data_IF_147057768509
#
_entry.id   IF_147057768509
#
_cell.length_a   1.000
_cell.length_b   1.000
_cell.length_c   1.000
_cell.angle_alpha   90.00
_cell.angle_beta   90.00
_cell.angle_gamma   90.00
#
_symmetry.space_group_name_H-M   'P 1'
#
loop_
_entity.id
_entity.type
_entity.pdbx_description
1 polymer ?
#
# COMPACT_ATOMS: atom_id res chain seq x y z
N UNK A 1 35.78 -4.26 -7.52
CA UNK A 1 35.48 -3.17 -9.06
C UNK A 1 34.94 -2.08 -8.73
N UNK A 2 35.15 -1.08 -9.48
CA UNK A 2 34.27 0.40 -9.07
C UNK A 2 33.82 0.40 -10.16
N UNK A 3 32.06 0.01 -9.69
CA UNK A 3 31.87 0.94 -10.79
C UNK A 3 31.18 1.95 -11.33
N UNK A 4 31.46 2.19 -12.79
CA UNK A 4 31.14 3.59 -12.65
C UNK A 4 30.27 3.69 -12.98
N UNK A 5 29.70 5.10 -11.98
CA UNK A 5 28.25 5.44 -11.89
C UNK A 5 28.14 6.54 -13.34
N UNK A 6 27.70 5.98 -13.95
CA UNK A 6 27.16 7.02 -15.11
C UNK A 6 26.22 8.03 -14.04
N UNK A 7 26.75 9.57 -14.29
CA UNK A 7 26.46 11.04 -13.71
C UNK A 7 25.42 10.89 -14.71
N UNK A 8 24.19 10.50 -13.61
CA UNK A 8 22.65 10.87 -14.16
C UNK A 8 21.95 11.25 -12.55
N UNK A 9 20.91 12.03 -12.76
CA UNK A 9 20.44 12.07 -11.29
C UNK A 9 19.60 11.17 -10.91
N UNK A 10 19.67 11.05 -9.79
CA UNK A 10 18.90 9.95 -8.93
C UNK A 10 17.73 10.36 -8.03
N UNK A 11 16.55 9.65 -7.73
CA UNK A 11 16.12 10.03 -6.75
C UNK A 11 15.89 8.73 -6.12
N UNK A 12 15.40 8.76 -4.27
CA UNK A 12 15.31 7.53 -3.63
C UNK A 12 13.64 7.73 -3.21
N UNK A 13 12.70 6.98 -3.92
CA UNK A 13 11.72 6.94 -3.00
C UNK A 13 11.37 5.48 -2.05
N UNK A 14 10.99 5.97 -1.06
CA UNK A 14 10.69 4.83 -0.12
C UNK A 14 8.94 4.89 0.06
N UNK A 15 8.28 3.31 0.19
CA UNK A 15 7.21 2.88 0.10
C UNK A 15 7.21 2.45 1.98
N UNK A 16 6.40 3.70 2.81
CA UNK A 16 6.29 3.31 3.83
C UNK A 16 4.89 2.56 4.57
N UNK A 17 4.12 1.82 3.42
CA UNK A 17 2.89 1.20 3.78
C UNK A 17 2.07 0.80 2.23
N UNK A 18 1.89 -0.50 2.44
CA UNK A 18 1.42 -1.26 1.62
C UNK A 18 -0.12 -1.70 1.44
N UNK A 19 -0.85 -0.99 2.60
CA UNK A 19 -2.02 -0.84 2.97
C UNK A 19 -2.61 -0.28 4.23
N UNK A 20 -3.68 0.25 4.17
CA UNK A 20 -4.20 0.57 5.63
C UNK A 20 -4.53 0.00 7.14
N UNK A 21 -3.77 0.54 8.04
CA UNK A 21 -3.64 -0.79 9.09
C UNK A 21 -1.74 -1.19 8.95
N UNK A 22 -1.16 -0.80 7.67
CA UNK A 22 0.40 -1.88 8.20
C UNK A 22 1.03 -1.00 9.30
N UNK A 23 2.35 -1.34 8.92
CA UNK A 23 3.19 -1.24 10.42
C UNK A 23 3.58 0.02 10.57
N UNK A 24 3.38 0.43 11.80
CA UNK A 24 3.74 1.74 12.54
C UNK A 24 5.69 2.37 12.37
N UNK A 25 6.57 0.68 12.35
CA UNK A 25 7.83 0.97 12.10
C UNK A 25 8.36 1.38 11.08
N UNK A 26 7.38 1.78 9.86
CA UNK A 26 8.17 1.82 8.44
C UNK A 26 8.56 2.98 8.22
N UNK A 27 8.28 3.82 9.01
CA UNK A 27 7.72 5.74 8.80
C UNK A 27 9.25 6.15 9.60
N UNK A 28 9.60 5.35 10.66
CA UNK A 28 10.64 5.72 11.55
C UNK A 28 11.91 5.21 10.93
N UNK A 29 11.82 3.91 10.34
CA UNK A 29 12.80 3.46 9.71
C UNK A 29 13.30 4.33 8.57
N UNK A 30 12.38 4.33 7.59
CA UNK A 30 12.62 5.13 6.34
C UNK A 30 13.37 6.33 6.75
N UNK A 31 12.44 7.29 7.48
CA UNK A 31 13.24 8.37 7.83
C UNK A 31 14.58 8.40 8.62
N UNK A 32 14.55 7.70 9.01
CA UNK A 32 16.10 7.75 9.91
C UNK A 32 17.28 7.37 9.45
N UNK A 33 16.94 6.22 8.20
CA UNK A 33 18.14 5.58 7.43
C UNK A 33 18.12 5.30 6.12
N UNK A 34 16.84 5.68 5.29
CA UNK A 34 16.34 5.60 4.02
C UNK A 34 17.01 6.54 3.40
N UNK A 35 17.56 7.99 3.56
CA UNK A 35 17.94 9.04 2.82
C UNK A 35 17.17 8.91 1.80
N UNK A 36 16.00 9.63 1.97
CA UNK A 36 14.88 9.54 0.72
C UNK A 36 14.73 11.35 0.22
N UNK A 37 14.62 10.95 -0.71
CA UNK A 37 13.93 12.43 -1.67
C UNK A 37 12.19 12.40 -1.23
N UNK A 38 11.62 11.38 -1.49
CA UNK A 38 10.74 11.37 -1.01
C UNK A 38 9.96 9.76 -0.50
N UNK A 39 9.23 10.21 0.78
CA UNK A 39 8.37 9.20 1.31
C UNK A 39 6.82 8.53 0.90
N UNK A 40 6.54 7.50 0.65
CA UNK A 40 5.05 7.51 -0.10
C UNK A 40 4.54 6.17 0.96
N UNK A 41 3.40 6.77 0.84
CA UNK A 41 2.16 5.50 0.70
C UNK A 41 0.90 4.61 0.44
N UNK A 42 0.78 4.15 0.16
CA UNK A 42 -0.02 3.30 -0.88
C UNK A 42 -1.28 2.35 0.58
N UNK A 43 -2.27 3.52 1.04
CA UNK A 43 -3.34 2.68 1.75
C UNK A 43 -4.76 2.30 1.34
N UNK A 44 -4.62 2.29 -0.60
CA UNK A 44 -5.87 2.10 -1.11
C UNK A 44 -6.13 0.56 -1.42
N UNK A 45 -7.19 0.17 -1.39
CA UNK A 45 -8.04 -0.93 -2.23
C UNK A 45 -8.81 -0.88 -2.56
N UNK A 46 -9.56 -1.69 -3.31
CA UNK A 46 -11.16 -1.74 -3.57
C UNK A 46 -11.99 -2.39 -1.66
N UNK A 47 -11.63 -2.73 -1.00
CA UNK A 47 -12.06 -2.56 0.19
C UNK A 47 -11.57 -1.63 0.94
N UNK A 48 -11.01 -1.02 1.37
CA UNK A 48 -10.18 0.31 2.21
C UNK A 48 -10.80 1.49 1.41
N UNK A 49 -11.54 1.30 0.01
CA UNK A 49 -11.97 2.48 -0.28
C UNK A 49 -13.61 2.31 0.22
N UNK A 50 -14.27 0.97 -0.05
CA UNK A 50 -15.63 0.29 0.80
C UNK A 50 -15.36 1.21 2.02
N UNK A 51 -14.76 1.07 2.96
CA UNK A 51 -14.47 0.72 4.18
C UNK A 51 -14.55 2.52 4.27
N UNK A 52 -13.68 3.05 3.86
CA UNK A 52 -13.26 4.80 3.83
C UNK A 52 -15.15 5.38 3.09
N UNK A 53 -15.58 4.72 2.25
CA UNK A 53 -17.04 5.60 1.85
C UNK A 53 -18.21 4.95 2.86
N UNK A 54 -18.04 3.76 3.63
CA UNK A 54 -19.00 3.73 4.95
C UNK A 54 -18.87 4.59 5.92
N UNK A 55 -17.24 4.67 6.02
CA UNK A 55 -16.97 5.40 7.26
C UNK A 55 -17.39 7.19 6.84
N UNK A 56 -17.41 7.78 5.89
CA UNK A 56 -18.21 8.87 5.60
C UNK A 56 -19.94 9.13 5.66
N UNK A 57 -20.38 7.96 5.23
CA UNK A 57 -21.50 7.91 5.33
C UNK A 57 -22.06 8.14 7.03
N UNK A 58 -21.55 7.55 8.14
CA UNK A 58 -21.52 7.63 9.23
C UNK A 58 -21.13 9.13 10.01
N UNK A 59 -19.84 9.45 9.41
CA UNK A 59 -19.82 10.97 9.55
C UNK A 59 -18.63 11.60 8.69
N UNK A 60 -19.12 12.49 7.89
CA UNK A 60 -18.85 13.24 6.92
C UNK A 60 -17.83 14.02 7.01
N UNK A 61 -17.32 13.96 7.88
CA UNK A 61 -15.55 14.61 7.97
C UNK A 61 -14.50 13.48 7.73
N UNK A 62 -15.44 12.38 8.55
CA UNK A 62 -14.46 10.68 7.64
C UNK A 62 -14.01 10.93 6.35
N UNK A 63 -13.51 9.28 5.77
CA UNK A 63 -13.79 8.66 4.40
C UNK A 63 -12.07 9.49 3.69
N UNK A 64 -10.79 8.92 4.76
CA UNK A 64 -9.70 8.89 4.41
C UNK A 64 -9.00 7.93 5.29
N UNK A 65 -7.49 7.80 4.93
CA UNK A 65 -6.78 6.75 6.25
C UNK A 65 -6.33 7.48 7.27
N UNK A 66 -6.98 7.35 8.40
CA UNK A 66 -6.20 8.58 9.56
C UNK A 66 -5.01 8.28 10.19
N UNK A 67 -4.65 7.17 9.52
CA UNK A 67 -3.01 6.28 10.28
C UNK A 67 -1.93 7.29 9.43
N UNK A 68 -2.44 8.24 8.62
CA UNK A 68 -1.03 9.18 8.10
C UNK A 68 -0.94 9.99 8.59
N UNK A 69 -1.91 10.01 9.40
CA UNK A 69 -1.65 11.76 10.76
C UNK A 69 -0.50 11.39 11.86
N UNK A 70 -0.80 10.37 12.74
CA UNK A 70 0.18 9.29 13.64
C UNK A 70 1.50 8.96 13.08
N UNK A 71 1.50 8.60 11.72
CA UNK A 71 2.43 8.46 11.35
C UNK A 71 3.57 9.14 10.66
N UNK A 72 3.09 10.72 10.38
CA UNK A 72 3.57 11.73 9.82
C UNK A 72 4.04 12.68 10.60
N UNK A 73 3.53 12.88 11.44
CA UNK A 73 3.79 14.02 12.78
C UNK A 73 4.73 14.21 13.50
N UNK A 74 5.53 12.72 13.63
CA UNK A 74 6.13 12.60 14.58
C UNK A 74 7.56 13.25 14.57
N UNK A 75 7.70 13.29 12.37
CA UNK A 75 8.80 12.88 11.92
C UNK A 75 8.96 14.34 11.03
N UNK A 76 8.24 15.42 11.21
CA UNK A 76 8.17 16.42 10.36
C UNK A 76 8.93 17.22 10.26
N UNK A 77 9.67 17.70 11.41
CA UNK A 77 10.88 18.16 11.61
C UNK A 77 12.16 17.82 10.83
N UNK A 78 12.77 15.85 10.83
CA UNK A 78 13.05 15.44 9.99
C UNK A 78 13.31 15.58 8.58
N UNK A 79 11.58 15.20 8.12
CA UNK A 79 11.35 14.92 6.70
C UNK A 79 11.88 16.90 6.27
N UNK A 80 11.50 17.88 6.91
CA UNK A 80 12.18 19.29 6.32
C UNK A 80 12.99 19.27 6.38
N UNK A 81 14.24 19.33 7.16
CA UNK A 81 15.19 19.08 7.23
C UNK A 81 16.36 18.87 6.26
N UNK A 82 15.24 17.53 5.71
CA UNK A 82 15.87 16.66 4.29
C UNK A 82 15.67 17.27 3.31
N UNK A 83 14.34 18.15 3.23
CA UNK A 83 13.89 18.44 2.38
C UNK A 83 13.10 17.08 1.35
N UNK A 84 12.82 15.93 2.47
CA UNK A 84 11.84 15.18 1.68
C UNK A 84 9.99 15.13 1.96
N UNK A 85 10.22 15.07 0.99
CA UNK A 85 8.39 15.15 0.91
C UNK A 85 7.76 14.00 0.32
N UNK A 86 6.35 14.08 0.84
CA UNK A 86 5.76 12.72 0.83
C UNK A 86 4.44 13.31 0.22
N UNK A 87 4.03 11.87 -0.43
CA UNK A 87 3.24 11.55 -1.66
C UNK A 87 1.94 10.31 -1.06
N UNK A 88 0.99 10.84 -1.04
CA UNK A 88 0.49 9.28 -0.14
C UNK A 88 -1.32 9.54 -1.16
N UNK A 89 -1.99 8.74 -0.65
CA UNK A 89 -3.17 7.86 -1.40
C UNK A 89 -3.96 7.84 -0.07
N UNK A 90 -3.71 7.96 0.86
CA UNK A 90 -4.47 8.38 2.10
C UNK A 90 -5.71 9.22 2.14
N UNK A 91 -6.28 10.13 1.13
CA UNK A 91 -7.37 10.93 1.01
C UNK A 91 -8.32 9.90 0.78
N UNK A 92 -8.42 9.04 0.28
CA UNK A 92 -9.22 7.85 0.17
C UNK A 92 -10.49 9.01 -0.87
N UNK A 93 -11.91 8.96 -0.01
CA UNK A 93 -12.90 9.64 -0.53
C UNK A 93 -13.12 11.10 -0.23
N UNK A 94 -12.04 11.57 1.05
CA UNK A 94 -12.43 12.89 1.28
C UNK A 94 -10.94 13.36 1.41
N UNK A 95 -10.05 13.79 0.57
CA UNK A 95 -8.75 13.88 0.54
C UNK A 95 -8.78 15.73 1.72
N UNK A 96 -9.63 16.10 1.08
CA UNK A 96 -10.05 17.36 1.83
C UNK A 96 -9.70 17.67 3.36
N UNK A 97 -10.73 16.44 3.84
CA UNK A 97 -10.31 16.21 5.20
C UNK A 97 -9.44 15.87 5.88
N UNK A 98 -8.91 14.69 4.87
CA UNK A 98 -7.41 14.60 5.38
C UNK A 98 -6.12 15.41 5.47
N UNK A 99 -6.66 16.59 4.65
CA UNK A 99 -5.69 17.35 4.31
C UNK A 99 -5.63 18.69 5.78
N UNK A 100 -6.89 18.67 6.26
CA UNK A 100 -7.29 19.75 7.59
C UNK A 100 -6.76 18.81 8.23
N UNK A 101 -6.89 17.59 8.60
CA UNK A 101 -6.33 16.60 9.75
C UNK A 101 -4.81 16.53 10.16
N UNK A 102 -4.39 16.76 8.94
CA UNK A 102 -2.78 16.46 9.04
C UNK A 102 -2.59 17.80 9.17
N UNK A 103 -2.87 18.90 8.68
CA UNK A 103 -2.86 20.77 9.15
C UNK A 103 -2.60 20.78 10.42
N UNK A 104 -3.97 20.36 11.05
CA UNK A 104 -4.37 20.90 12.47
C UNK A 104 -2.94 19.98 12.93
N UNK A 105 -2.59 18.42 13.20
CA UNK A 105 -1.53 18.26 13.64
C UNK A 105 -0.45 18.51 13.65
N UNK A 106 -0.21 19.43 12.52
CA UNK A 106 1.65 19.81 12.27
C UNK A 106 1.26 21.06 12.99
N UNK A 107 0.33 21.86 13.17
CA UNK A 107 0.40 23.15 13.72
C UNK A 107 0.08 22.71 15.13
N UNK A 108 -0.37 21.58 16.03
CA UNK A 108 -0.30 21.49 17.66
C UNK A 108 1.33 21.24 17.43
N UNK A 109 2.05 20.55 16.29
CA UNK A 109 3.35 20.22 16.84
C UNK A 109 4.75 21.55 16.82
N UNK A 110 3.67 22.78 16.25
CA UNK A 110 4.65 23.97 15.82
C UNK A 110 5.25 23.90 14.51
N UNK A 111 4.87 23.00 13.60
CA UNK A 111 5.00 22.99 12.20
C UNK A 111 4.62 24.03 11.36
N UNK A 112 4.52 25.07 11.03
CA UNK A 112 3.79 26.06 10.18
C UNK A 112 3.91 25.98 8.80
N UNK A 113 3.39 26.78 8.43
CA UNK A 113 3.47 26.98 6.86
C UNK A 113 3.59 25.77 6.34
N UNK A 114 3.03 24.36 6.60
CA UNK A 114 3.22 23.27 5.75
C UNK A 114 2.36 23.32 4.33
N UNK A 115 2.92 22.88 3.45
CA UNK A 115 2.33 23.14 1.94
C UNK A 115 1.86 21.39 1.30
N UNK A 116 0.21 21.41 2.21
CA UNK A 116 -0.14 20.26 1.67
C UNK A 116 -1.53 20.92 0.28
N UNK A 117 -1.14 19.77 -0.33
CA UNK A 117 -1.80 19.53 -1.60
C UNK A 117 -2.99 18.63 -1.19
N UNK A 118 -4.18 18.92 -1.60
CA UNK A 118 -5.20 17.53 -1.78
C UNK A 118 -5.78 17.50 -2.77
N UNK A 119 -5.65 16.31 -3.86
CA UNK A 119 -6.13 15.57 -4.96
C UNK A 119 -7.65 15.31 -4.89
N UNK A 120 -8.42 15.56 -5.28
CA UNK A 120 -9.82 15.02 -5.54
C UNK A 120 -10.11 15.17 -7.03
N UNK A 121 -11.22 14.72 -7.44
CA UNK A 121 -12.00 15.01 -8.96
C UNK A 121 -12.17 13.72 -8.94
N UNK A 122 -11.47 12.54 -8.74
CA UNK A 122 -11.77 10.91 -9.00
C UNK A 122 -13.01 10.13 -9.02
N UNK A 123 -13.93 11.30 -8.22
CA UNK A 123 -15.29 10.51 -7.72
C UNK A 123 -16.52 10.39 -9.23
N UNK A 124 -17.15 9.36 -9.41
CA UNK A 124 -17.84 9.46 -10.44
C UNK A 124 -19.22 9.23 -10.06
N UNK A 125 -20.61 9.92 -10.39
CA UNK A 125 -21.58 9.54 -9.76
C UNK A 125 -22.29 8.71 -10.66
N UNK A 126 -22.89 7.31 -10.43
CA UNK A 126 -22.89 6.28 -11.19
C UNK A 126 -24.69 5.69 -10.41
N UNK A 127 -25.89 5.81 -10.57
CA UNK A 127 -26.92 5.05 -10.08
C UNK A 127 -26.66 3.70 -9.47
N UNK A 128 -27.28 3.68 -8.37
CA UNK A 128 -27.43 2.04 -7.94
C UNK A 128 -25.36 2.14 -7.01
N UNK A 129 -24.75 3.10 -6.92
CA UNK A 129 -23.77 2.53 -6.56
C UNK A 129 -23.19 3.81 -4.91
N UNK A 130 -22.72 3.16 -3.73
CA UNK A 130 -22.46 4.19 -2.92
C UNK A 130 -21.09 4.90 -3.08
N UNK A 131 -20.46 4.30 -4.03
CA UNK A 131 -19.09 5.61 -4.59
C UNK A 131 -18.45 5.07 -5.77
N UNK A 132 -17.87 5.12 -6.53
CA UNK A 132 -17.49 5.23 -7.66
C UNK A 132 -16.40 5.83 -8.11
N UNK A 133 -14.92 5.51 -8.83
CA UNK A 133 -14.05 5.95 -8.20
C UNK A 133 -12.98 5.78 -9.63
N UNK A 134 -12.59 6.85 -10.10
CA UNK A 134 -11.56 6.78 -11.45
C UNK A 134 -10.32 6.72 -10.73
N UNK A 135 -9.38 5.63 -11.32
CA UNK A 135 -7.98 5.17 -11.16
C UNK A 135 -7.35 6.16 -12.15
N UNK A 136 -7.10 7.62 -11.24
CA UNK A 136 -5.80 8.99 -11.68
C UNK A 136 -4.53 8.06 -12.00
N UNK A 137 -3.58 8.57 -12.88
CA UNK A 137 -2.46 8.94 -13.57
C UNK A 137 -1.77 9.59 -12.13
N UNK A 138 -0.41 9.70 -12.68
CA UNK A 138 0.60 10.33 -11.97
C UNK A 138 0.79 12.01 -12.29
N UNK A 139 -0.31 12.68 -12.99
CA UNK A 139 -0.15 14.09 -13.92
C UNK A 139 -0.32 14.68 -12.53
N UNK A 140 -1.70 14.53 -11.72
CA UNK A 140 -2.18 15.54 -10.57
C UNK A 140 -1.28 15.48 -9.54
N UNK A 141 -0.08 14.50 -9.45
CA UNK A 141 0.85 14.60 -8.53
C UNK A 141 2.11 15.41 -9.08
N UNK A 142 2.12 15.29 -10.14
CA UNK A 142 3.53 15.93 -11.14
C UNK A 142 2.99 17.40 -10.69
N UNK A 143 1.62 18.02 -10.83
CA UNK A 143 1.27 19.27 -10.74
C UNK A 143 1.26 19.80 -9.53
N UNK A 144 0.50 19.09 -8.31
CA UNK A 144 1.16 19.55 -7.22
C UNK A 144 2.37 19.90 -6.68
N UNK A 145 3.40 18.92 -6.90
CA UNK A 145 4.40 19.07 -6.83
C UNK A 145 5.27 20.07 -7.52
N UNK A 146 5.01 20.31 -8.45
CA UNK A 146 5.72 21.92 -9.30
C UNK A 146 5.40 22.79 -8.31
N UNK A 147 4.03 23.11 -8.18
CA UNK A 147 3.87 24.09 -6.70
C UNK A 147 3.99 24.12 -5.22
N UNK A 148 4.83 23.27 -5.22
CA UNK A 148 5.71 23.28 -4.27
C UNK A 148 5.12 22.24 -3.08
N UNK A 149 4.33 21.65 -3.30
CA UNK A 149 3.49 20.90 -2.21
C UNK A 149 4.74 20.25 -1.18
N UNK A 150 4.80 20.19 0.11
CA UNK A 150 5.64 19.20 0.55
C UNK A 150 4.78 17.88 1.21
N UNK A 151 3.75 17.85 1.18
CA UNK A 151 3.05 16.38 1.47
C UNK A 151 1.55 16.61 0.10
N UNK A 152 1.92 15.96 -0.62
CA UNK A 152 0.38 15.85 -1.42
C UNK A 152 -0.25 14.18 -1.36
N UNK A 153 -1.62 14.78 -0.99
CA UNK A 153 -2.92 13.58 -0.28
C UNK A 153 -3.84 13.56 -1.59
N UNK A 154 -3.97 12.36 -1.76
CA UNK A 154 -4.80 11.64 -3.31
C UNK A 154 -6.07 11.33 -2.80
N UNK A 155 -6.93 11.29 -3.41
CA UNK A 155 -7.93 10.22 -3.51
C UNK A 155 -7.51 8.91 -4.42
N UNK A 156 -8.20 8.47 -5.33
CA UNK A 156 -7.81 7.06 -5.85
C UNK A 156 -7.62 7.43 -7.34
N UNK A 157 -6.00 6.64 -7.51
CA UNK A 157 -5.13 6.65 -8.40
C UNK A 157 -4.51 5.59 -8.65
N UNK A 158 -3.83 4.81 -9.63
CA UNK A 158 -3.01 4.17 -9.48
C UNK A 158 -2.09 3.83 -8.20
N UNK A 159 -1.60 2.34 -7.91
CA UNK A 159 -0.99 2.73 -6.55
C UNK A 159 0.63 3.13 -7.19
N UNK A 160 1.02 2.75 -8.21
CA UNK A 160 2.26 2.97 -8.73
C UNK A 160 2.53 4.45 -9.09
N UNK A 161 1.49 5.32 -9.41
CA UNK A 161 1.42 6.62 -9.48
C UNK A 161 2.07 7.37 -8.38
N UNK A 162 2.10 7.00 -7.62
CA UNK A 162 2.72 7.56 -5.91
C UNK A 162 4.29 7.79 -6.15
N UNK A 163 4.98 6.76 -6.99
CA UNK A 163 6.43 6.37 -7.34
C UNK A 163 6.73 7.13 -8.25
N UNK A 164 5.39 6.83 -9.60
CA UNK A 164 6.12 7.69 -11.15
C UNK A 164 5.54 9.40 -10.83
N UNK A 165 5.16 9.49 -10.47
CA UNK A 165 4.73 11.31 -10.51
C UNK A 165 5.97 12.18 -9.47
N UNK A 166 6.60 11.23 -8.94
CA UNK A 166 7.96 11.68 -8.17
C UNK A 166 8.96 11.95 -9.23
N UNK A 167 9.44 10.55 -9.93
CA UNK A 167 10.00 10.84 -11.07
C UNK A 167 9.95 11.26 -12.24
N UNK A 168 8.80 11.96 -12.59
CA UNK A 168 8.46 12.71 -13.84
C UNK A 168 8.44 13.79 -13.53
N UNK A 169 8.50 14.48 -11.92
CA UNK A 169 8.39 15.68 -11.39
C UNK A 169 10.16 16.17 -11.49
N UNK A 170 10.34 14.94 -11.05
CA UNK A 170 12.19 15.36 -11.33
C UNK A 170 13.14 15.66 -12.21
N UNK A 171 12.79 14.49 -13.52
CA UNK A 171 13.36 14.02 -14.08
C UNK A 171 12.67 15.10 -15.28
N UNK A 172 11.84 15.24 -15.27
CA UNK A 172 11.15 16.36 -16.11
C UNK A 172 10.71 15.08 -17.64
N UNK A 173 10.38 14.04 -17.35
CA UNK A 173 9.97 13.00 -18.06
C UNK A 173 8.93 13.54 -18.84
N UNK A 174 8.63 13.55 -20.53
CA UNK A 174 7.91 13.88 -21.18
C UNK A 174 6.13 12.65 -21.05
N UNK A 175 5.07 13.34 -21.17
CA UNK A 175 4.11 12.10 -21.05
C UNK A 175 3.79 11.18 -22.28
N UNK A 176 4.90 11.44 -23.30
CA UNK A 176 5.21 10.43 -24.55
C UNK A 176 6.49 9.13 -24.67
N UNK A 177 7.15 9.84 -23.52
CA UNK A 177 7.97 8.97 -23.07
C UNK A 177 7.69 7.52 -22.63
N UNK A 178 7.22 6.55 -23.16
CA UNK A 178 6.48 5.46 -22.61
C UNK A 178 7.56 4.76 -22.07
N UNK A 179 8.62 4.57 -22.19
CA UNK A 179 9.45 3.62 -21.65
C UNK A 179 9.88 3.83 -20.18
N UNK A 180 10.60 4.86 -19.75
CA UNK A 180 10.82 5.52 -18.82
C UNK A 180 9.39 5.71 -18.27
N UNK A 181 8.01 5.60 -18.53
CA UNK A 181 7.00 6.25 -17.77
C UNK A 181 6.51 4.39 -17.50
N UNK A 182 6.67 3.16 -17.98
CA UNK A 182 6.56 1.98 -17.74
C UNK A 182 7.65 1.40 -16.53
N UNK A 183 8.90 1.94 -16.92
CA UNK A 183 10.02 1.64 -15.93
C UNK A 183 9.90 2.21 -14.75
N UNK A 184 8.73 3.67 -14.38
CA UNK A 184 8.55 4.20 -13.13
C UNK A 184 7.56 3.91 -12.81
N UNK A 185 6.53 3.52 -13.45
CA UNK A 185 5.19 2.45 -12.90
C UNK A 185 5.71 1.06 -12.44
N UNK A 186 6.56 0.55 -13.03
CA UNK A 186 7.36 -1.00 -12.84
C UNK A 186 7.61 -0.66 -11.30
N UNK A 187 8.71 0.34 -11.28
CA UNK A 187 9.92 0.82 -10.00
C UNK A 187 8.74 0.94 -8.39
N UNK A 188 7.46 1.83 -9.34
CA UNK A 188 5.88 1.96 -7.81
C UNK A 188 5.40 0.80 -7.65
N UNK A 189 5.08 -0.14 -8.94
CA UNK A 189 4.42 -1.24 -8.75
C UNK A 189 5.50 -2.50 -7.39
N UNK A 190 6.71 -2.64 -8.00
CA UNK A 190 7.60 -3.53 -7.09
C UNK A 190 7.30 -2.52 -5.74
N UNK A 191 7.34 -1.59 -5.21
CA UNK A 191 7.54 -1.52 -3.84
C UNK A 191 6.06 -0.75 -3.02
N UNK A 192 5.82 -0.61 -3.93
CA UNK A 192 3.78 -0.15 -3.51
C UNK A 192 2.85 -0.63 -2.42
N UNK A 193 3.71 -2.40 -2.91
CA UNK A 193 2.76 -3.24 -1.33
C UNK A 193 3.84 -3.12 -0.04
N UNK A 194 4.69 -2.42 -0.01
CA UNK A 194 5.51 -1.95 1.80
C UNK A 194 6.43 -3.13 1.47
N UNK A 195 6.00 -3.41 2.70
CA UNK A 195 7.39 -5.04 3.09
C UNK A 195 7.42 -6.44 1.84
N UNK A 196 6.15 -6.44 1.15
CA UNK A 196 6.46 -7.75 0.38
C UNK A 196 7.17 -8.02 0.09
N UNK A 197 7.84 -7.02 -1.32
CA UNK A 197 9.09 -6.69 -1.77
C UNK A 197 10.26 -7.50 -1.18
N UNK A 198 9.97 -6.67 0.01
CA UNK A 198 11.62 -7.39 0.69
C UNK A 198 11.24 -8.34 2.17
N UNK A 199 10.59 -9.62 1.64
CA UNK A 199 10.30 -11.01 1.72
C UNK A 199 8.92 -10.82 2.83
N UNK A 200 8.08 -10.02 3.41
CA UNK A 200 6.90 -10.01 4.30
C UNK A 200 5.90 -11.43 3.79
N UNK A 201 5.86 -11.14 2.46
CA UNK A 201 5.07 -12.25 1.59
C UNK A 201 5.75 -13.09 0.48
N UNK A 202 7.05 -13.63 1.03
CA UNK A 202 8.08 -14.63 -0.03
C UNK A 202 7.57 -15.83 0.16
N UNK A 203 7.17 -16.76 -0.75
CA UNK A 203 7.13 -18.03 -0.58
C UNK A 203 7.88 -19.12 -0.15
N UNK A 204 9.60 -18.29 -0.02
CA UNK A 204 10.40 -19.00 0.71
C UNK A 204 10.84 -18.28 2.03
N UNK A 205 9.68 -18.19 2.92
CA UNK A 205 9.96 -17.41 4.12
C UNK A 205 10.34 -17.70 4.92
N UNK A 206 10.91 -19.21 5.22
CA UNK A 206 11.61 -19.72 5.80
C UNK A 206 13.61 -18.71 5.97
N UNK A 207 13.76 -18.54 4.33
CA UNK A 207 14.85 -17.57 4.50
C UNK A 207 15.04 -16.24 4.83
N UNK A 208 13.88 -16.04 5.59
CA UNK A 208 13.77 -14.01 5.73
C UNK A 208 12.97 -14.01 6.98
N UNK A 209 12.04 -15.13 7.71
CA UNK A 209 11.28 -14.84 8.66
C UNK A 209 11.99 -14.63 10.10
N UNK A 210 13.57 -14.56 10.18
CA UNK A 210 14.01 -14.57 11.73
C UNK A 210 14.64 -13.21 11.61
N UNK A 211 13.86 -12.76 10.95
CA UNK A 211 14.39 -10.91 10.92
C UNK A 211 12.65 -10.13 10.60
N UNK A 212 12.02 -11.00 10.41
CA UNK A 212 10.45 -9.97 9.99
C UNK A 212 9.81 -9.42 11.17
N UNK A 213 10.97 -9.70 12.73
CA UNK A 213 10.52 -8.44 13.62
C UNK A 213 10.91 -7.02 13.36
N UNK A 214 11.74 -6.90 12.24
CA UNK A 214 11.93 -5.45 12.04
C UNK A 214 11.97 -5.69 10.73
N UNK A 215 11.14 -5.93 9.75
CA UNK A 215 11.33 -5.86 8.53
C UNK A 215 11.49 -4.73 7.99
N UNK A 216 12.25 -4.40 7.08
CA UNK A 216 12.41 -3.27 6.23
C UNK A 216 11.43 -2.61 5.22
N UNK A 217 10.97 -1.82 5.23
CA UNK A 217 10.27 -1.22 3.68
C UNK A 217 11.45 -1.23 2.79
N UNK A 218 10.87 -1.32 1.70
CA UNK A 218 11.46 -0.94 0.28
C UNK A 218 11.90 0.51 -0.06
N UNK A 219 12.62 0.85 -0.47
CA UNK A 219 13.43 2.14 -1.05
C UNK A 219 13.81 1.18 -3.13
N UNK A 220 12.63 2.26 -3.66
CA UNK A 220 13.39 2.51 -5.13
C UNK A 220 14.04 3.21 -5.74
N UNK A 221 15.29 3.23 -5.99
CA UNK A 221 16.75 4.23 -6.56
C UNK A 221 16.41 4.34 -7.93
N UNK A 222 15.85 5.36 -8.61
CA UNK A 222 15.03 5.44 -9.46
C UNK A 222 15.88 6.90 -10.50
N UNK A 223 17.06 6.35 -11.34
CA UNK A 223 17.86 6.99 -12.60
C UNK A 223 16.88 7.69 -13.76
N UNK A 224 17.34 9.04 -13.97
CA UNK A 224 16.67 10.05 -14.95
C UNK A 224 16.82 8.97 -16.24
N UNK A 225 17.55 7.84 -16.69
CA UNK A 225 17.25 6.99 -17.95
C UNK A 225 16.08 5.70 -17.70
N UNK A 226 15.45 5.76 -16.72
CA UNK A 226 14.57 5.32 -16.21
C UNK A 226 15.23 3.90 -15.30
N UNK A 227 16.21 3.47 -15.46
CA UNK A 227 16.55 2.14 -14.75
C UNK A 227 16.70 2.62 -13.17
N UNK A 228 16.12 1.38 -12.51
CA UNK A 228 15.96 1.86 -11.14
C UNK A 228 16.68 0.77 -10.23
N UNK A 229 17.06 0.65 -9.10
CA UNK A 229 17.21 -0.76 -8.05
C UNK A 229 16.13 -0.14 -7.13
N UNK A 230 16.14 -1.66 -6.36
CA UNK A 230 15.05 -1.68 -5.32
C UNK A 230 16.50 -2.17 -4.06
N UNK A 231 15.64 -1.90 -2.75
CA UNK A 231 16.49 -1.42 -2.00
C UNK A 231 15.95 -1.42 -0.63
N UNK A 232 16.43 -1.89 0.64
CA UNK A 232 15.65 -0.71 1.90
C UNK A 232 16.61 -0.50 2.79
N UNK A 233 16.25 -0.09 3.78
CA UNK A 233 17.03 0.54 4.70
C UNK A 233 17.96 0.08 5.40
N UNK A 234 19.11 0.48 5.79
CA UNK A 234 20.29 -0.48 6.38
C UNK A 234 19.95 -0.56 7.90
N UNK A 235 20.36 -1.97 8.44
CA UNK A 235 19.82 -2.29 9.35
C UNK A 235 18.92 -2.89 9.97
N UNK A 236 17.51 -3.23 8.62
CA UNK A 236 16.64 -3.78 8.99
C UNK A 236 16.38 -5.19 8.68
N UNK A 237 15.20 -5.72 8.99
CA UNK A 237 15.34 -7.18 8.48
C UNK A 237 14.75 -7.27 7.37
N UNK A 238 14.47 -8.71 7.15
CA UNK A 238 13.76 -8.96 5.79
C UNK A 238 15.05 -9.34 4.62
N UNK A 239 14.60 -9.15 3.37
CA UNK A 239 15.34 -9.18 2.33
C UNK A 239 14.81 -8.94 0.95
N UNK A 240 16.03 -7.92 0.30
CA UNK A 240 15.20 -7.54 -0.86
C UNK A 240 16.45 -8.31 -2.04
N UNK A 241 15.90 -9.46 -2.61
CA UNK A 241 16.62 -10.53 -3.60
C UNK A 241 15.73 -10.86 -5.02
N UNK A 242 16.09 -11.54 -5.29
CA UNK A 242 15.43 -11.63 -7.02
C UNK A 242 14.07 -12.07 -7.05
N UNK A 243 14.14 -13.39 -5.64
CA UNK A 243 12.45 -14.20 -5.18
C UNK A 243 11.70 -13.03 -4.52
N UNK A 244 11.84 -12.57 -3.36
CA UNK A 244 10.90 -11.26 -3.42
C UNK A 244 10.70 -10.21 -4.20
N UNK A 245 11.53 -9.74 -4.94
CA UNK A 245 11.30 -8.92 -6.26
C UNK A 245 10.46 -9.38 -7.39
N UNK A 246 10.52 -10.74 -7.53
CA UNK A 246 10.07 -11.28 -8.95
C UNK A 246 8.59 -11.54 -8.73
N UNK A 247 8.28 -12.15 -7.00
CA UNK A 247 7.05 -12.28 -6.68
C UNK A 247 6.42 -11.27 -6.68
N UNK A 248 6.37 -10.03 -6.03
CA UNK A 248 6.04 -8.15 -6.78
C UNK A 248 5.92 -7.90 -7.44
N UNK A 249 6.53 -8.07 -8.66
CA UNK A 249 6.47 -7.85 -9.87
C UNK A 249 5.25 -8.79 -11.00
N UNK A 250 5.14 -9.78 -10.49
CA UNK A 250 4.07 -11.02 -10.74
C UNK A 250 2.46 -10.54 -9.91
N UNK A 251 2.81 -10.05 -9.11
CA UNK A 251 1.59 -9.85 -8.21
C UNK A 251 0.60 -8.77 -9.11
N UNK A 252 -0.72 -9.78 -8.56
CA UNK A 252 -1.92 -8.61 -9.86
C UNK A 252 -1.87 -8.18 -11.00
N UNK A 253 -0.53 -8.81 -11.60
CA UNK A 253 -0.35 -8.64 -13.09
C UNK A 253 -0.70 -9.79 -13.95
N UNK A 254 -2.41 -9.24 -15.06
CA UNK A 254 -2.62 -10.21 -15.01
C UNK A 254 -2.05 -10.86 -16.37
N UNK A 255 -1.69 -9.76 -17.74
CA UNK A 255 -1.51 -9.35 -18.99
C UNK A 255 0.07 -8.90 -18.42
N UNK A 256 1.48 -9.71 -18.38
CA UNK A 256 2.64 -9.06 -18.69
C UNK A 256 3.14 -7.70 -19.71
N UNK A 257 2.70 -8.86 -21.19
CA UNK A 257 3.03 -7.74 -22.04
C UNK A 257 1.59 -6.89 -21.96
N UNK A 258 1.19 -6.53 -21.47
CA UNK A 258 0.17 -5.39 -21.49
C UNK A 258 -0.53 -5.00 -19.99
N UNK A 259 0.36 -4.56 -19.28
CA UNK A 259 -0.18 -3.80 -18.09
C UNK A 259 -0.30 -2.67 -17.92
N UNK A 260 -2.08 -2.58 -18.14
CA UNK A 260 -2.90 -1.27 -18.54
C UNK A 260 -3.24 -0.57 -17.31
N UNK A 261 -2.29 0.90 -17.46
CA UNK A 261 -2.06 2.12 -16.31
C UNK A 261 -2.53 3.10 -17.18
N UNK A 262 -3.35 4.18 -16.62
CA UNK A 262 -3.39 5.89 -16.36
C UNK A 262 -2.91 6.03 -17.72
N UNK A 263 -1.33 6.17 -17.32
CA UNK A 263 -0.21 6.99 -17.97
C UNK A 263 0.63 6.08 -18.78
N UNK A 264 0.47 4.65 -19.35
CA UNK A 264 1.36 3.89 -20.23
C UNK A 264 0.60 2.56 -20.03
N UNK A 265 0.86 1.94 -21.24
CA UNK A 265 0.81 0.57 -20.99
C UNK A 265 2.09 -0.36 -21.26
N UNK A 266 2.45 -0.63 -19.79
CA UNK A 266 3.80 -1.59 -19.45
C UNK A 266 3.72 -2.52 -19.84
N UNK A 267 4.93 -3.22 -20.71
CA UNK A 267 5.25 -4.12 -20.85
C UNK A 267 6.63 -5.00 -20.12
N UNK A 268 5.97 -5.96 -19.33
CA UNK A 268 6.96 -6.69 -18.37
C UNK A 268 7.95 -8.08 -18.77
N UNK A 269 7.25 -8.60 -20.27
CA UNK A 269 7.75 -9.70 -20.66
C UNK A 269 9.34 -9.83 -20.61
N UNK A 270 9.89 -8.90 -21.25
CA UNK A 270 11.75 -8.84 -20.87
C UNK A 270 11.62 -8.15 -19.90
N UNK A 271 11.44 -8.09 -18.57
CA UNK A 271 12.16 -7.71 -17.38
C UNK A 271 13.03 -8.31 -16.84
N UNK A 272 14.17 -7.67 -16.52
CA UNK A 272 15.28 -8.70 -16.16
C UNK A 272 15.77 -8.04 -14.25
N UNK A 273 15.65 -9.24 -13.46
CA UNK A 273 16.35 -8.83 -12.33
C UNK A 273 17.25 -9.59 -11.86
N UNK A 274 17.72 -8.65 -11.39
CA UNK A 274 19.62 -9.25 -11.18
C UNK A 274 20.24 -8.48 -9.93
N UNK A 275 20.28 -9.50 -8.75
CA UNK A 275 20.74 -8.88 -7.73
C UNK A 275 22.30 -8.69 -7.71
N UNK A 276 22.73 -7.30 -7.58
CA UNK A 276 23.62 -6.39 -7.69
C UNK A 276 24.57 -5.96 -6.58
N UNK A 277 24.45 -6.78 -5.28
CA UNK A 277 24.63 -6.41 -3.89
C UNK A 277 23.88 -6.95 -3.12
N UNK A 278 24.50 -7.27 -1.48
CA UNK A 278 23.13 -7.54 -0.50
C UNK A 278 21.83 -6.72 0.24
N UNK A 279 20.81 -7.22 -0.56
CA UNK A 279 19.54 -6.07 -0.60
C UNK A 279 19.98 -5.29 -1.28
N UNK A 280 20.45 -5.17 -2.89
CA UNK A 280 20.02 -4.69 -3.76
C UNK A 280 19.97 -5.53 -5.04
N UNK A 281 18.87 -5.07 -5.74
CA UNK A 281 18.63 -5.63 -7.08
C UNK A 281 18.50 -4.47 -7.99
N UNK A 282 18.84 -5.18 -9.42
CA UNK A 282 18.82 -3.88 -10.44
C UNK A 282 17.03 -4.70 -11.32
N UNK A 283 16.66 -3.26 -11.77
CA UNK A 283 15.69 -4.36 -12.63
C UNK A 283 15.49 -3.45 -13.89
N UNK A 284 15.55 -3.56 -15.12
CA UNK A 284 15.48 -3.45 -16.62
C UNK A 284 14.95 -4.27 -17.34
N UNK A 285 15.07 -3.39 -18.81
CA UNK A 285 14.05 -4.73 -19.43
C UNK A 285 12.59 -3.74 -19.74
N UNK A 286 12.14 -2.76 -18.91
CA UNK A 286 10.75 -2.51 -19.31
C UNK A 286 10.51 -1.80 -20.50
N UNK A 287 9.33 -1.49 -21.27
CA UNK A 287 9.40 -0.97 -22.49
C UNK A 287 7.94 -0.91 -22.18
N UNK A 288 6.83 0.43 -22.97
CA UNK A 288 6.00 1.12 -22.79
C UNK A 288 5.31 1.27 -24.45
N UNK A 289 4.07 1.27 -24.42
CA UNK A 289 3.29 1.87 -24.85
C UNK A 289 2.06 2.71 -24.72
N UNK A 290 1.46 3.70 -25.68
CA UNK A 290 0.97 5.02 -25.51
C UNK A 290 -0.25 4.13 -25.01
N UNK A 291 -0.84 5.23 -23.26
CA UNK A 291 -2.03 4.60 -22.67
C UNK A 291 -3.41 4.50 -23.54
N UNK A 292 -4.33 3.64 -23.18
CA UNK A 292 -5.80 3.28 -23.41
C UNK A 292 -6.35 5.01 -23.09
N UNK A 293 -7.60 5.22 -24.19
CA UNK A 293 -8.80 6.14 -24.10
C UNK A 293 -9.66 6.38 -22.79
N UNK A 294 -9.36 4.52 -21.77
CA UNK A 294 -9.92 4.43 -20.48
C UNK A 294 -9.45 4.80 -19.57
N UNK A 295 -9.90 4.32 -18.39
CA UNK A 295 -9.36 4.39 -16.91
C UNK A 295 -10.41 3.25 -16.40
N UNK A 296 -9.66 2.61 -14.82
CA UNK A 296 -9.97 1.45 -14.12
C UNK A 296 -11.12 2.36 -13.75
N UNK A 297 -12.41 1.64 -13.13
CA UNK A 297 -13.21 2.28 -12.48
C UNK A 297 -13.68 1.40 -11.44
N UNK A 298 -13.46 2.07 -10.25
CA UNK A 298 -13.41 0.98 -8.59
C UNK A 298 -15.09 1.48 -8.70
N UNK A 299 -16.26 0.54 -7.81
CA UNK A 299 -17.67 0.82 -7.93
C UNK A 299 -17.63 0.01 -5.95
N UNK A 300 -18.11 0.63 -5.29
CA UNK A 300 -18.68 0.16 -3.68
C UNK A 300 -20.29 -0.02 -4.00
N UNK A 301 -20.95 -1.15 -4.18
CA UNK A 301 -22.48 -1.37 -3.93
C UNK A 301 -22.88 -1.99 -2.70
N UNK A 302 -23.96 -1.22 -2.05
CA UNK A 302 -24.57 -2.47 -0.79
C UNK A 302 -24.85 -3.32 -1.53
N UNK A 303 -24.38 -4.69 -0.65
CA UNK A 303 -24.71 -6.17 -1.19
C UNK A 303 -25.58 -6.76 0.44
N UNK A 304 -26.41 -6.22 1.37
CA UNK A 304 -26.99 -6.52 2.55
C UNK A 304 -25.39 -6.54 3.58
N UNK A 305 -26.22 -7.42 4.75
CA UNK A 305 -25.31 -7.28 5.69
C UNK A 305 -24.53 -8.81 5.99
N UNK A 306 -23.82 -8.57 6.55
CA UNK A 306 -22.78 -9.68 7.98
C UNK A 306 -22.87 -9.68 8.93
N UNK A 307 -23.54 -10.48 9.43
CA UNK A 307 -23.17 -10.45 11.30
C UNK A 307 -22.15 -11.52 11.82
N UNK A 308 -21.13 -11.66 12.35
CA UNK A 308 -20.50 -13.13 12.88
C UNK A 308 -20.96 -12.91 14.74
N UNK A 309 -21.26 -14.39 14.69
CA UNK A 309 -21.60 -14.48 16.61
C UNK A 309 -20.70 -15.51 16.87
N UNK A 310 -20.06 -15.10 17.78
CA UNK A 310 -19.56 -16.26 18.53
C UNK A 310 -20.60 -16.62 19.78
N UNK A 311 -20.87 -18.03 19.63
CA UNK A 311 -21.38 -18.79 21.08
C UNK A 311 -20.54 -19.90 21.56
N UNK A 312 -20.21 -19.25 23.20
CA UNK A 312 -19.62 -20.59 23.89
C UNK A 312 -20.34 -21.40 24.63
N UNK A 313 -20.50 -22.97 24.14
CA UNK A 313 -20.93 -23.80 25.02
C UNK A 313 -19.86 -23.96 26.47
N UNK A 314 -20.85 -23.81 27.58
CA UNK A 314 -19.93 -24.76 28.60
C UNK A 314 -21.10 -25.56 29.86
N UNK A 315 -19.92 -26.25 30.66
CA UNK A 315 -20.85 -27.39 31.05
C UNK A 315 -21.31 -28.74 30.69
N UNK A 316 -22.23 -29.66 31.03
CA UNK A 316 -22.40 -30.27 30.51
C UNK A 316 -22.64 -30.58 29.30
N UNK A 317 -22.23 -31.48 28.50
CA UNK A 317 -23.04 -31.67 26.56
C UNK A 317 -22.96 -30.98 25.46
N UNK A 318 -21.87 -30.11 26.17
CA UNK A 318 -21.67 -28.85 25.26
C UNK A 318 -21.98 -29.42 23.88
N UNK A 319 -21.41 -30.30 23.07
CA UNK A 319 -21.83 -30.75 21.93
C UNK A 319 -23.24 -31.00 20.95
N UNK A 320 -24.14 -31.59 22.46
CA UNK A 320 -25.55 -31.59 22.30
C UNK A 320 -26.08 -30.38 22.28
N UNK A 321 -25.55 -29.05 22.98
CA UNK A 321 -26.10 -27.90 23.11
C UNK A 321 -26.24 -27.51 21.62
N UNK A 322 -24.79 -27.34 21.05
CA UNK A 322 -24.17 -26.47 19.78
C UNK A 322 -24.99 -27.41 18.82
N UNK A 323 -25.57 -28.65 18.66
CA UNK A 323 -25.98 -29.36 17.48
C UNK A 323 -27.67 -29.19 17.59
N UNK A 324 -28.36 -28.65 18.78
CA UNK A 324 -29.53 -28.07 19.25
C UNK A 324 -29.54 -26.65 18.88
N UNK A 325 -28.74 -25.73 18.90
CA UNK A 325 -28.48 -24.79 18.41
C UNK A 325 -28.68 -23.90 16.94
N UNK A 326 -27.86 -25.04 16.57
CA UNK A 326 -27.38 -25.14 15.20
C UNK A 326 -28.97 -25.32 14.60
N UNK A 327 -29.48 -26.62 14.39
CA UNK A 327 -31.11 -26.72 14.02
C UNK A 327 -31.66 -26.03 14.68
N UNK A 328 -31.83 -24.97 15.22
CA UNK A 328 -33.19 -24.19 16.06
C UNK A 328 -33.02 -22.99 14.68
N UNK A 329 -31.79 -22.36 14.27
CA UNK A 329 -31.64 -20.98 13.85
C UNK A 329 -31.35 -21.22 12.44
N UNK A 330 -31.81 -21.33 11.47
CA UNK A 330 -32.09 -20.82 9.92
C UNK A 330 -30.94 -19.52 9.63
N UNK A 331 -29.94 -19.34 10.66
CA UNK A 331 -28.76 -18.39 10.39
C UNK A 331 -27.28 -18.82 10.29
N UNK A 332 -26.50 -17.99 9.23
CA UNK A 332 -25.21 -18.64 8.65
C UNK A 332 -24.39 -18.39 9.88
N UNK A 333 -24.02 -18.71 11.13
CA UNK A 333 -23.19 -19.06 12.72
C UNK A 333 -21.96 -19.67 11.84
N UNK A 334 -21.55 -19.37 12.25
CA UNK A 334 -19.94 -19.76 12.72
C UNK A 334 -19.70 -20.21 14.19
N UNK A 335 -19.56 -21.60 14.19
CA UNK A 335 -20.02 -21.87 15.98
C UNK A 335 -18.69 -22.57 16.09
N UNK A 336 -18.32 -22.03 17.28
CA UNK A 336 -16.83 -22.22 17.93
C UNK A 336 -17.15 -23.32 19.31
N UNK A 337 -16.83 -24.74 18.53
CA UNK A 337 -17.13 -24.99 19.78
C UNK A 337 -16.30 -25.73 20.51
N UNK A 338 -16.13 -25.68 22.18
CA UNK A 338 -14.62 -25.69 22.97
C UNK A 338 -15.15 -26.97 23.88
N UNK A 339 -14.15 -27.99 23.44
CA UNK A 339 -13.99 -28.79 24.33
C UNK A 339 -13.30 -28.54 25.68
N UNK A 340 -13.72 -28.56 26.95
CA UNK A 340 -13.13 -27.55 28.09
C UNK A 340 -12.04 -29.41 28.64
N UNK A 341 -10.83 -29.74 28.12
CA UNK A 341 -9.75 -30.64 28.64
C UNK A 341 -9.01 -30.15 29.99
N UNK A 342 -9.02 -31.36 30.75
CA UNK A 342 -8.84 -30.62 32.21
C UNK A 342 -7.41 -29.61 33.01
N UNK A 343 -7.75 -28.53 32.10
CA UNK A 343 -6.81 -27.38 32.86
C UNK A 343 -6.63 -26.47 32.34
N UNK A 344 -6.55 -25.04 32.87
CA UNK A 344 -6.51 -23.46 32.33
C UNK A 344 -5.51 -23.04 31.23
N UNK A 345 -4.48 -23.89 30.72
CA UNK A 345 -3.22 -23.74 29.84
C UNK A 345 -4.15 -24.13 28.42
N UNK A 346 -5.50 -24.82 28.58
CA UNK A 346 -6.54 -25.21 27.37
C UNK A 346 -6.90 -24.09 26.89
N UNK A 347 -7.02 -23.14 27.36
CA UNK A 347 -7.68 -21.56 27.55
C UNK A 347 -7.22 -20.29 26.69
N UNK A 348 -5.90 -20.69 26.95
CA UNK A 348 -4.62 -19.62 25.67
C UNK A 348 -4.36 -20.50 24.56
N UNK A 349 -4.86 -21.69 24.12
CA UNK A 349 -5.08 -21.60 22.46
C UNK A 349 -3.79 -22.55 22.24
N UNK A 350 -3.29 -23.16 23.09
CA UNK A 350 -2.14 -23.83 22.70
C UNK A 350 -2.81 -25.57 22.40
N UNK A 351 -3.68 -25.76 22.67
CA UNK A 351 -4.16 -27.07 21.88
C UNK A 351 -5.80 -27.28 21.14
N UNK A 352 -6.18 -26.23 20.56
CA UNK A 352 -7.46 -26.22 20.21
C UNK A 352 -7.53 -26.95 19.08
N UNK A 353 -7.79 -28.03 19.22
CA UNK A 353 -8.89 -28.82 18.19
C UNK A 353 -10.42 -28.17 17.69
N UNK A 354 -10.03 -27.12 16.96
CA UNK A 354 -11.09 -26.18 16.91
C UNK A 354 -12.03 -26.82 15.15
N UNK A 355 -12.94 -27.24 15.67
CA UNK A 355 -13.62 -27.47 14.17
C UNK A 355 -14.51 -25.86 13.68
N UNK A 356 -13.87 -26.06 12.42
CA UNK A 356 -14.98 -24.50 12.15
C UNK A 356 -15.52 -25.19 10.55
N UNK A 357 -17.26 -24.50 11.17
CA UNK A 357 -17.82 -25.55 9.77
C UNK A 357 -18.30 -24.03 9.10
N UNK A 358 -17.75 -24.45 7.95
CA UNK A 358 -18.38 -23.11 6.95
C UNK A 358 -20.16 -24.14 6.51
N UNK A 359 -21.45 -23.06 6.60
CA UNK A 359 -22.58 -23.09 6.09
C UNK A 359 -22.22 -22.46 4.36
N UNK A 360 -22.17 -23.12 3.54
CA UNK A 360 -21.83 -22.35 2.36
C UNK A 360 -23.81 -22.37 1.41
N UNK A 361 -24.34 -21.30 1.45
CA UNK A 361 -25.63 -21.42 1.07
C UNK A 361 -25.22 -21.09 -1.00
#
# INVERSE_FOLDING_TARGET
MRFTQVAGRSIRVGCGSGFWGDSRLSTKQLVDHGNLDYLVYDYLSEITMSLMTAARMKKPEMGYAPDIIPSLTPHFDALRARGTKVVCNAGGVNPEGCAEALAKAAEKKGVKDLKIAAIGGDQIFESGTVSANAYFGAQSVVEALKQGAEVVLTGRLTDSALILGPAVHEFGWAWNDWDKLAAGSCAGHIVECGAQCTGGNHTDWKNVSNSWWNIGFPIAEINDDGSFLVTKAPGTGGKVAFGPVAEQLTYEVGNPAAYILPDVVADFSEVKIEEVGEDIVRVTGVTGHPPTDSLKLGKTKLNGFRSMFAVYFGGRDPQEKECLTSKCTNMNFVLFAYQKSHSIRSILGLDLKSKVYYLNY
#
